data_IF_638396362651
#
_entry.id   IF_638396362651
#
_cell.length_a   1.000
_cell.length_b   1.000
_cell.length_c   1.000
_cell.angle_alpha   90.00
_cell.angle_beta   90.00
_cell.angle_gamma   90.00
#
_symmetry.space_group_name_H-M   'P 1'
#
loop_
_entity.id
_entity.type
_entity.pdbx_description
1 polymer ?
#
# COMPACT_ATOMS: atom_id res chain seq x y z
N UNK A 1 16.04 -17.18 33.70
CA UNK A 1 16.69 -15.78 33.08
C UNK A 1 15.75 -15.29 31.67
N UNK A 2 15.15 -14.36 32.09
CA UNK A 2 14.25 -13.73 30.66
C UNK A 2 14.00 -12.26 30.62
N UNK A 3 15.15 -11.54 31.33
CA UNK A 3 15.27 -10.53 31.24
C UNK A 3 15.57 -9.34 30.01
N UNK A 4 16.57 -10.14 29.38
CA UNK A 4 17.61 -9.42 28.27
C UNK A 4 16.86 -9.68 26.94
N UNK A 5 15.45 -10.45 26.59
CA UNK A 5 14.74 -10.27 25.58
C UNK A 5 14.28 -9.45 25.24
N UNK A 6 13.19 -8.85 26.08
CA UNK A 6 12.33 -8.21 26.26
C UNK A 6 13.58 -6.20 26.17
N UNK A 7 14.20 -5.98 27.06
CA UNK A 7 15.01 -4.50 26.94
C UNK A 7 15.37 -4.81 25.74
N UNK A 8 15.98 -5.72 24.71
CA UNK A 8 16.13 -5.57 23.41
C UNK A 8 15.04 -5.36 22.36
N UNK A 9 14.16 -6.06 22.36
CA UNK A 9 13.06 -5.69 21.01
C UNK A 9 12.33 -3.68 21.74
N UNK A 10 12.59 -3.61 23.45
CA UNK A 10 12.18 -2.32 23.72
C UNK A 10 13.26 -1.50 23.16
N UNK A 11 14.40 -1.56 23.20
CA UNK A 11 15.35 -0.76 22.56
C UNK A 11 15.71 -0.64 20.88
N UNK A 12 14.63 -1.69 20.00
CA UNK A 12 14.90 -1.69 18.75
C UNK A 12 13.71 -0.66 18.56
N UNK A 13 12.29 -1.26 19.14
CA UNK A 13 11.28 0.08 18.78
C UNK A 13 11.88 1.08 19.15
N UNK A 14 12.48 1.40 20.32
CA UNK A 14 12.71 3.06 20.63
C UNK A 14 13.58 3.49 19.28
N UNK A 15 14.86 2.98 19.30
CA UNK A 15 15.57 3.40 18.00
C UNK A 15 14.99 3.67 16.70
N UNK A 16 13.41 2.70 16.28
CA UNK A 16 12.49 2.79 14.88
C UNK A 16 11.69 4.35 15.49
N UNK A 17 11.29 4.58 16.44
CA UNK A 17 10.87 5.80 16.77
C UNK A 17 11.29 7.26 16.91
N UNK A 18 12.92 6.96 17.16
CA UNK A 18 13.89 7.95 17.19
C UNK A 18 14.17 8.24 15.77
N UNK A 19 14.71 7.18 15.19
CA UNK A 19 14.75 7.69 13.33
C UNK A 19 13.75 8.01 12.95
N UNK A 20 12.65 7.71 12.95
CA UNK A 20 11.31 8.26 13.05
C UNK A 20 11.34 9.81 13.00
N UNK A 21 11.31 9.96 14.30
CA UNK A 21 11.37 11.63 14.91
C UNK A 21 12.49 12.16 14.04
N UNK A 22 13.49 11.91 14.01
CA UNK A 22 14.72 12.87 13.46
C UNK A 22 14.22 12.75 11.54
N UNK A 23 14.02 11.63 10.87
CA UNK A 23 13.25 12.45 9.55
C UNK A 23 12.20 13.04 9.64
N UNK A 24 11.04 13.01 10.81
CA UNK A 24 10.16 13.70 10.74
C UNK A 24 10.37 15.11 11.02
N UNK A 25 11.74 15.78 11.99
CA UNK A 25 12.37 16.64 12.04
C UNK A 25 12.82 17.45 11.35
N UNK A 26 13.22 16.58 9.80
CA UNK A 26 14.36 17.35 8.80
C UNK A 26 13.61 17.72 7.84
N UNK A 27 11.90 16.86 7.86
CA UNK A 27 10.82 17.46 7.18
C UNK A 27 9.96 18.89 7.18
N UNK A 28 10.68 19.58 8.27
CA UNK A 28 9.16 20.34 8.72
C UNK A 28 9.54 21.86 8.28
N UNK A 29 10.36 21.97 7.34
CA UNK A 29 10.04 23.73 6.52
C UNK A 29 10.03 23.32 4.81
N UNK A 30 9.15 22.79 4.39
CA UNK A 30 9.15 23.01 3.34
C UNK A 30 7.45 23.46 3.11
N UNK A 31 7.25 24.53 2.72
CA UNK A 31 5.60 24.81 2.31
C UNK A 31 4.38 23.55 1.24
N UNK A 32 3.25 23.48 1.84
CA UNK A 32 2.63 22.62 1.66
C UNK A 32 2.88 22.12 -0.39
N UNK A 33 3.41 20.97 -0.10
CA UNK A 33 3.86 20.06 -1.41
C UNK A 33 2.63 19.95 -2.42
N UNK A 34 2.52 20.46 -3.71
CA UNK A 34 1.96 20.13 -4.40
C UNK A 34 1.05 18.90 -4.64
N UNK A 35 1.36 17.85 -4.42
CA UNK A 35 1.00 16.33 -3.51
C UNK A 35 0.18 16.42 -2.61
N UNK A 36 0.05 17.28 -1.37
CA UNK A 36 -1.00 17.48 -0.65
C UNK A 36 -1.60 17.89 -1.15
N UNK A 37 -2.35 19.24 -1.74
CA UNK A 37 -3.03 19.67 -2.28
C UNK A 37 -3.81 19.04 -3.31
N UNK A 38 -3.01 17.92 -4.21
CA UNK A 38 -3.48 16.84 -4.69
C UNK A 38 -4.44 15.74 -4.26
N UNK A 39 -3.77 15.57 -3.37
CA UNK A 39 -4.52 14.53 -2.32
C UNK A 39 -5.89 14.59 -1.70
N UNK A 40 -5.85 16.23 -1.14
CA UNK A 40 -6.96 16.44 -0.50
C UNK A 40 -8.12 16.88 -1.63
N UNK A 41 -7.83 17.15 -2.83
CA UNK A 41 -8.55 17.22 -4.02
C UNK A 41 -9.41 15.76 -4.58
N UNK A 42 -8.69 15.09 -4.56
CA UNK A 42 -8.98 13.43 -4.91
C UNK A 42 -9.77 12.82 -3.72
N UNK A 43 -9.13 12.71 -2.59
CA UNK A 43 -9.98 12.33 -1.39
C UNK A 43 -10.71 12.96 -0.11
N UNK A 44 -10.74 14.15 -1.17
CA UNK A 44 -11.26 15.65 -0.06
C UNK A 44 -10.89 16.16 0.84
N UNK A 45 -10.93 17.47 1.33
CA UNK A 45 -10.01 18.50 2.27
C UNK A 45 -10.27 17.62 3.44
N UNK A 46 -10.94 16.50 4.24
CA UNK A 46 -10.64 15.83 5.67
C UNK A 46 -11.35 15.17 5.46
N UNK A 47 -10.11 13.95 4.87
CA UNK A 47 -10.35 12.51 4.02
C UNK A 47 -10.81 11.63 5.37
N UNK A 48 -11.92 10.97 6.01
CA UNK A 48 -12.46 10.46 6.92
C UNK A 48 -11.71 8.61 6.30
N UNK A 49 -10.84 7.60 7.28
CA UNK A 49 -10.91 7.03 7.23
C UNK A 49 -11.98 5.88 7.12
N UNK A 50 -11.71 5.17 6.35
CA UNK A 50 -12.63 4.03 5.62
C UNK A 50 -13.74 5.05 4.78
N UNK A 51 -13.83 5.99 4.59
CA UNK A 51 -14.45 6.95 3.29
C UNK A 51 -14.51 6.48 2.23
N UNK A 52 -15.44 5.72 1.55
CA UNK A 52 -15.52 6.07 0.22
C UNK A 52 -14.79 7.10 -0.62
N UNK A 53 -14.45 6.99 -1.80
CA UNK A 53 -14.41 8.36 -2.88
C UNK A 53 -14.09 7.65 -4.22
N UNK A 54 -14.53 8.55 -5.38
CA UNK A 54 -14.44 7.87 -6.57
C UNK A 54 -13.10 8.72 -7.27
N UNK A 55 -12.24 7.96 -7.56
CA UNK A 55 -11.36 8.50 -8.39
C UNK A 55 -11.09 7.97 -9.61
N UNK A 56 -11.47 8.47 -10.88
CA UNK A 56 -11.94 8.30 -12.33
C UNK A 56 -13.29 7.54 -12.07
N UNK A 57 -12.94 6.28 -12.71
CA UNK A 57 -14.20 4.97 -12.50
C UNK A 57 -14.19 3.91 -11.61
N UNK A 58 -13.28 4.13 -10.40
CA UNK A 58 -13.11 3.64 -9.76
C UNK A 58 -13.27 4.03 -8.39
N UNK A 59 -13.92 3.11 -7.45
CA UNK A 59 -13.83 3.73 -5.96
C UNK A 59 -13.15 3.19 -5.01
N UNK A 60 -12.56 4.15 -3.91
CA UNK A 60 -11.66 3.53 -3.12
C UNK A 60 -12.05 3.91 -1.83
N UNK A 61 -11.22 3.13 -0.99
CA UNK A 61 -11.76 3.85 0.84
C UNK A 61 -10.45 4.31 1.40
N UNK A 62 -10.59 5.38 1.69
CA UNK A 62 -9.71 5.91 2.12
C UNK A 62 -8.99 5.29 3.47
N UNK A 63 -7.80 5.35 3.41
CA UNK A 63 -6.91 4.68 4.33
C UNK A 63 -6.11 5.89 5.75
N UNK A 64 -4.78 6.73 4.77
CA UNK A 64 -4.07 7.71 5.67
C UNK A 64 -3.39 8.30 4.73
N UNK A 65 -2.97 9.47 5.05
CA UNK A 65 -1.68 10.09 4.09
C UNK A 65 -0.75 10.73 5.22
N UNK A 66 0.37 10.67 4.87
CA UNK A 66 1.73 11.47 5.21
C UNK A 66 1.84 12.42 4.17
N UNK A 67 3.39 13.20 4.13
CA UNK A 67 3.28 14.49 3.66
C UNK A 67 3.72 14.25 1.80
N UNK A 68 4.58 12.58 2.02
CA UNK A 68 4.54 12.19 0.69
C UNK A 68 3.99 11.21 0.30
N UNK A 69 2.66 10.35 0.99
CA UNK A 69 2.13 9.72 0.85
C UNK A 69 0.89 9.64 1.06
N UNK A 70 -0.55 9.06 0.27
CA UNK A 70 -1.62 8.46 0.38
C UNK A 70 -1.61 6.84 0.07
N UNK A 71 -2.68 6.40 1.08
CA UNK A 71 -3.11 4.91 1.28
C UNK A 71 -4.22 4.84 1.61
N UNK A 72 -4.52 3.96 0.72
CA UNK A 72 -5.84 3.36 0.36
C UNK A 72 -6.61 1.96 -0.08
N UNK A 73 -7.58 1.59 -0.11
CA UNK A 73 -7.55 -0.01 -0.73
C UNK A 73 -9.10 0.54 -2.04
N UNK A 74 -9.24 -0.45 -2.87
CA UNK A 74 -9.98 -0.59 -3.75
C UNK A 74 -11.06 -0.95 -3.06
N UNK A 75 -12.33 -0.23 -3.33
CA UNK A 75 -13.10 -0.55 -2.96
C UNK A 75 -13.92 -2.33 -2.60
N UNK A 76 -13.85 -3.13 -3.58
CA UNK A 76 -14.07 -3.96 -3.96
C UNK A 76 -13.16 -5.05 -3.14
N UNK A 77 -12.22 -4.43 -2.96
CA UNK A 77 -10.48 -5.56 -2.23
C UNK A 77 -11.07 -5.20 -0.49
N UNK A 78 -11.90 -4.20 -0.09
CA UNK A 78 -12.01 -4.36 1.33
C UNK A 78 -13.28 -4.71 1.28
N UNK A 79 -14.73 -4.97 0.88
CA UNK A 79 -15.79 -5.81 0.28
C UNK A 79 -15.70 -7.21 0.50
N UNK A 80 -14.89 -7.88 -0.33
CA UNK A 80 -14.25 -9.09 -0.51
C UNK A 80 -13.22 -9.53 0.96
N UNK A 81 -12.79 -8.39 1.34
CA UNK A 81 -12.12 -9.06 2.71
C UNK A 81 -12.73 -9.17 3.61
N UNK A 82 -13.61 -8.27 3.98
CA UNK A 82 -14.67 -8.59 5.13
C UNK A 82 -15.33 -9.52 5.11
N UNK A 83 -15.65 -9.87 3.48
CA UNK A 83 -16.44 -11.09 3.52
C UNK A 83 -15.42 -12.67 4.33
N UNK A 84 -14.11 -12.64 4.05
CA UNK A 84 -13.37 -13.59 4.12
C UNK A 84 -12.40 -13.47 5.07
N UNK A 85 -13.35 -12.35 6.45
CA UNK A 85 -11.81 -12.02 7.73
C UNK A 85 -11.76 -13.01 8.21
N UNK A 86 -12.64 -14.04 8.47
CA UNK A 86 -12.45 -15.42 9.40
C UNK A 86 -11.28 -16.05 8.64
N UNK A 87 -10.63 -15.99 7.21
CA UNK A 87 -9.39 -16.69 7.06
C UNK A 87 -8.12 -16.10 6.90
N UNK A 88 -8.15 -15.11 8.03
CA UNK A 88 -6.53 -14.35 7.87
C UNK A 88 -6.48 -13.58 9.54
N UNK A 89 -5.57 -13.59 10.13
CA UNK A 89 -5.28 -12.80 11.04
C UNK A 89 -4.65 -12.45 11.58
N UNK A 90 -3.61 -11.10 12.13
CA UNK A 90 -2.80 -11.08 12.49
C UNK A 90 -2.45 -9.27 12.16
N UNK A 91 -3.16 -8.81 11.31
CA UNK A 91 -3.29 -7.32 10.31
C UNK A 91 -4.10 -6.47 11.35
N UNK A 92 -4.34 -6.73 12.46
CA UNK A 92 -5.45 -5.49 13.38
C UNK A 92 -4.37 -4.46 14.10
N UNK A 93 -3.26 -4.79 14.13
CA UNK A 93 -2.29 -3.65 14.08
C UNK A 93 -1.32 -2.82 13.18
N UNK A 94 -1.73 -3.43 11.58
CA UNK A 94 -0.70 -3.46 10.44
C UNK A 94 -2.10 -2.04 10.02
N UNK A 95 -1.12 -0.93 9.51
CA UNK A 95 -1.64 -0.01 9.22
C UNK A 95 -2.87 0.18 8.17
N UNK A 96 -2.94 -1.07 7.77
CA UNK A 96 -4.01 -1.02 6.64
C UNK A 96 -5.69 -1.22 7.25
N UNK A 97 -5.12 -2.39 8.33
CA UNK A 97 -6.24 -3.25 9.03
C UNK A 97 -6.43 -4.75 8.02
N UNK A 98 -5.90 -4.91 7.55
CA UNK A 98 -6.42 -6.09 6.09
C UNK A 98 -5.14 -6.86 5.67
N UNK A 99 -5.02 -8.11 4.73
CA UNK A 99 -4.26 -8.41 4.70
C UNK A 99 -3.21 -8.04 3.23
N UNK A 100 -3.85 -6.77 2.53
CA UNK A 100 -4.04 -5.68 1.40
C UNK A 100 -3.88 -4.75 1.77
N UNK A 101 -3.26 -3.73 0.78
CA UNK A 101 -3.05 -2.62 0.94
C UNK A 101 -2.76 -1.78 -0.23
N UNK A 102 -3.20 -0.80 -0.76
CA UNK A 102 -2.61 0.34 -2.00
C UNK A 102 -2.04 1.02 -1.33
N UNK A 103 -1.00 2.08 -2.01
CA UNK A 103 -0.78 3.64 -1.75
C UNK A 103 0.02 4.31 -3.24
N UNK A 104 0.28 5.68 -3.12
CA UNK A 104 0.59 5.96 -3.96
C UNK A 104 1.95 7.41 -2.83
N UNK A 105 3.22 6.87 -3.60
CA UNK A 105 4.14 7.54 -2.79
C UNK A 105 4.36 8.78 -4.36
N UNK A 106 4.32 9.74 -3.47
CA UNK A 106 5.52 10.81 -4.27
C UNK A 106 6.77 11.12 -4.43
N UNK A 107 8.13 10.71 -4.64
CA UNK A 107 9.38 11.21 -4.58
C UNK A 107 9.98 11.95 -5.60
N UNK A 108 10.44 13.29 -4.98
CA UNK A 108 11.48 13.93 -5.48
C UNK A 108 12.69 13.71 -6.09
N UNK A 109 12.79 13.99 -7.65
CA UNK A 109 14.21 13.53 -8.41
C UNK A 109 15.43 13.89 -7.48
N UNK A 110 16.34 13.62 -8.15
CA UNK A 110 17.81 14.54 -7.88
C UNK A 110 18.03 16.19 -7.80
N UNK A 111 17.14 16.67 -8.89
CA UNK A 111 17.22 17.80 -9.29
C UNK A 111 15.93 18.50 -8.61
N UNK A 112 15.15 18.06 -7.36
CA UNK A 112 14.58 18.53 -6.90
C UNK A 112 13.37 19.58 -6.85
N UNK A 113 13.41 19.36 -8.29
CA UNK A 113 12.23 20.13 -9.13
C UNK A 113 11.07 19.07 -9.67
N UNK A 114 11.46 18.01 -10.41
CA UNK A 114 10.88 16.85 -10.92
C UNK A 114 10.29 15.60 -9.76
N UNK A 115 9.21 15.08 -10.08
CA UNK A 115 9.14 14.05 -9.03
C UNK A 115 8.43 12.85 -10.21
N UNK A 116 8.79 11.30 -9.15
CA UNK A 116 8.05 10.51 -9.37
C UNK A 116 6.39 10.12 -8.65
N UNK A 117 5.85 9.84 -9.53
CA UNK A 117 4.52 9.00 -8.59
C UNK A 117 4.90 7.52 -8.44
N UNK A 118 4.74 6.66 -7.72
CA UNK A 118 4.81 5.25 -7.42
C UNK A 118 3.90 4.38 -6.99
N UNK A 119 2.80 4.36 -7.64
CA UNK A 119 1.60 3.06 -7.14
C UNK A 119 2.22 2.01 -6.41
N UNK A 120 1.99 1.59 -5.04
CA UNK A 120 2.40 0.24 -4.77
C UNK A 120 1.05 -0.21 -4.44
N UNK A 121 1.19 -2.23 -4.25
CA UNK A 121 0.09 -2.39 -3.40
C UNK A 121 1.25 -3.99 -2.58
N UNK A 122 0.63 -4.30 -1.67
CA UNK A 122 1.79 -5.23 -0.53
C UNK A 122 0.39 -6.17 0.35
N UNK A 123 0.97 -7.30 0.28
CA UNK A 123 0.21 -8.67 0.76
C UNK A 123 1.19 -7.43 2.37
N UNK A 124 0.44 -8.01 3.24
CA UNK A 124 0.86 -7.63 5.01
C UNK A 124 1.28 -8.42 5.59
N UNK A 125 1.40 -7.80 7.39
CA UNK A 125 1.45 -9.09 7.95
C UNK A 125 0.62 -10.04 8.31
N UNK A 126 -0.15 -11.55 8.00
CA UNK A 126 -0.64 -12.28 8.27
C UNK A 126 -0.16 -13.28 8.97
N UNK A 127 -0.96 -13.27 10.00
CA UNK A 127 0.26 -14.69 11.52
C UNK A 127 0.12 -15.57 10.81
N UNK A 128 -0.52 -16.50 9.96
CA UNK A 128 -0.47 -17.68 9.68
C UNK A 128 0.24 -17.54 8.73
N UNK A 129 1.77 -18.37 8.47
CA UNK A 129 2.50 -18.53 7.36
C UNK A 129 2.07 -19.30 6.38
N UNK A 130 1.49 -20.35 6.59
CA UNK A 130 0.56 -20.93 5.24
C UNK A 130 -0.63 -20.17 4.62
N UNK A 131 -1.35 -19.58 5.40
CA UNK A 131 -2.33 -18.18 5.01
C UNK A 131 -1.53 -17.18 3.82
N UNK A 132 -0.76 -16.58 4.14
CA UNK A 132 -0.12 -15.58 3.38
C UNK A 132 0.73 -16.22 2.49
N UNK A 133 1.25 -17.27 2.53
CA UNK A 133 1.90 -17.71 1.17
C UNK A 133 0.68 -18.22 0.11
N UNK A 134 -0.28 -18.54 0.62
CA UNK A 134 -1.56 -18.72 -0.04
C UNK A 134 -1.49 -17.68 -0.69
N UNK A 135 -1.96 -16.52 -0.13
CA UNK A 135 -2.74 -15.26 -0.81
C UNK A 135 -1.34 -14.73 -1.58
N UNK A 136 -0.22 -14.86 -1.68
CA UNK A 136 0.76 -14.32 -2.78
C UNK A 136 1.08 -15.14 -3.89
N UNK A 137 0.90 -16.72 -3.23
CA UNK A 137 0.86 -17.30 -4.67
C UNK A 137 -0.56 -17.56 -5.32
N UNK A 138 -1.41 -17.46 -5.03
CA UNK A 138 -2.93 -17.31 -5.96
C UNK A 138 -3.04 -15.70 -6.62
N UNK A 139 -2.38 -15.22 -5.83
CA UNK A 139 -2.29 -13.55 -6.70
C UNK A 139 -1.08 -13.83 -8.07
N UNK A 140 0.03 -14.36 -7.72
CA UNK A 140 1.13 -14.68 -8.58
C UNK A 140 -0.12 -15.62 -9.63
N UNK A 141 -0.40 -16.99 -9.36
CA UNK A 141 -0.75 -17.58 -10.65
C UNK A 141 -2.25 -16.95 -11.17
N UNK A 142 -2.64 -15.93 -10.50
CA UNK A 142 -3.93 -15.54 -11.38
C UNK A 142 -3.27 -14.72 -12.30
N UNK A 143 -2.50 -13.96 -11.88
CA UNK A 143 -1.25 -12.89 -12.70
C UNK A 143 -1.01 -13.63 -13.91
N UNK A 144 -0.25 -14.60 -13.53
CA UNK A 144 0.58 -15.23 -14.66
C UNK A 144 -0.46 -15.84 -15.83
N UNK A 145 -1.61 -16.52 -14.83
CA UNK A 145 -2.99 -17.25 -15.91
C UNK A 145 -3.80 -16.24 -17.11
N UNK A 146 -3.80 -15.08 -16.67
CA UNK A 146 -4.01 -13.33 -17.28
C UNK A 146 -3.36 -12.73 -18.06
N UNK A 147 -2.00 -13.27 -18.27
CA UNK A 147 -0.48 -12.39 -18.75
C UNK A 147 -0.39 -11.01 -17.91
N UNK A 148 -0.94 -10.76 -16.96
CA UNK A 148 -0.72 -9.44 -16.14
C UNK A 148 1.24 -9.47 -15.64
N UNK A 149 2.16 -9.38 -16.46
CA UNK A 149 3.48 -8.61 -16.22
C UNK A 149 4.00 -8.36 -14.87
N UNK A 150 3.18 -6.78 -15.00
CA UNK A 150 3.70 -6.24 -13.53
C UNK A 150 3.21 -6.52 -12.73
N UNK A 151 2.75 -7.60 -12.00
CA UNK A 151 2.35 -8.57 -10.91
C UNK A 151 3.46 -9.27 -10.47
N UNK A 152 4.48 -8.71 -10.16
CA UNK A 152 4.93 -9.91 -9.73
C UNK A 152 6.10 -9.95 -8.19
N UNK A 153 6.47 -11.09 -7.34
CA UNK A 153 6.74 -11.06 -6.10
C UNK A 153 8.28 -11.04 -6.19
N UNK A 154 9.05 -10.29 -5.34
CA UNK A 154 10.07 -10.52 -5.02
C UNK A 154 10.27 -11.96 -4.79
N UNK A 155 11.95 -12.10 -4.98
CA UNK A 155 12.37 -13.76 -4.34
C UNK A 155 12.04 -13.62 -3.09
N UNK A 156 11.69 -14.75 -2.41
CA UNK A 156 11.15 -14.95 -1.19
C UNK A 156 10.12 -14.00 -0.19
N UNK A 157 9.91 -13.28 -1.27
CA UNK A 157 7.99 -13.16 -0.98
C UNK A 157 7.60 -13.97 0.00
N UNK A 158 7.12 -15.00 -0.19
CA UNK A 158 6.75 -15.86 0.72
C UNK A 158 7.24 -16.62 2.10
N UNK A 159 8.41 -16.19 2.15
CA UNK A 159 9.58 -17.15 3.26
C UNK A 159 8.73 -16.85 4.29
N UNK A 160 8.75 -17.61 5.76
CA UNK A 160 8.91 -17.35 6.82
C UNK A 160 9.41 -16.34 7.23
N UNK A 161 8.75 -15.92 8.43
CA UNK A 161 9.87 -14.57 8.96
C UNK A 161 8.98 -13.15 8.09
N UNK A 162 9.15 -13.30 6.75
CA UNK A 162 8.72 -11.79 6.08
C UNK A 162 7.13 -11.61 6.50
N UNK A 163 7.31 -10.28 6.65
CA UNK A 163 6.17 -9.73 6.97
C UNK A 163 5.37 -8.95 5.78
N UNK A 164 5.63 -8.48 4.80
CA UNK A 164 5.37 -7.73 3.86
C UNK A 164 5.73 -7.94 2.62
N UNK A 165 5.04 -7.64 1.12
CA UNK A 165 5.67 -8.07 0.25
C UNK A 165 4.85 -7.20 -0.93
N UNK A 166 5.59 -6.61 -1.69
CA UNK A 166 5.06 -5.60 -2.77
C UNK A 166 5.07 -6.48 -3.87
N UNK A 167 4.09 -6.51 -4.94
CA UNK A 167 3.78 -7.20 -6.03
C UNK A 167 3.73 -6.06 -7.17
N UNK A 168 4.03 -4.80 -7.29
CA UNK A 168 3.47 -3.76 -8.56
C UNK A 168 4.89 -3.83 -9.17
N UNK A 169 5.11 -3.99 -9.94
CA UNK A 169 6.29 -3.38 -11.32
C UNK A 169 5.78 -2.41 -12.14
N UNK A 170 6.70 -1.75 -12.40
CA UNK A 170 6.41 -0.46 -13.50
C UNK A 170 5.15 0.13 -13.12
N UNK A 171 5.24 0.53 -12.07
CA UNK A 171 4.44 1.54 -11.45
C UNK A 171 4.79 2.44 -11.12
N UNK A 172 5.64 3.68 -11.53
CA UNK A 172 5.71 4.74 -11.33
C UNK A 172 5.52 5.66 -12.98
N UNK A 173 4.86 6.81 -12.29
CA UNK A 173 4.65 8.16 -13.59
C UNK A 173 5.84 8.99 -13.09
N UNK A 174 6.06 9.87 -14.23
CA UNK A 174 7.27 10.96 -14.09
C UNK A 174 5.80 12.34 -13.75
N UNK A 175 6.64 13.12 -12.52
CA UNK A 175 6.04 14.43 -12.63
C UNK A 175 6.77 15.58 -12.66
N UNK A 176 6.76 17.03 -14.03
CA UNK A 176 7.86 17.60 -14.06
C UNK A 176 8.30 18.91 -12.76
N UNK A 177 6.91 19.30 -12.32
CA UNK A 177 6.99 20.00 -11.24
C UNK A 177 6.08 19.49 -9.57
N UNK A 178 7.05 19.22 -8.65
CA UNK A 178 6.69 18.59 -7.37
C UNK A 178 5.82 19.78 -6.88
N UNK A 179 5.31 20.76 -7.01
CA UNK A 179 4.77 21.86 -6.82
C UNK A 179 3.80 22.25 -7.55
N UNK A 180 3.31 21.86 -8.48
CA UNK A 180 2.15 21.40 -9.75
C UNK A 180 1.02 20.64 -9.27
N UNK A 181 0.22 21.17 -8.49
CA UNK A 181 -1.03 20.58 -8.40
C UNK A 181 -1.58 19.71 -9.30
N UNK A 182 -1.99 20.37 -9.98
CA UNK A 182 -2.95 20.19 -10.85
C UNK A 182 -1.71 18.75 -11.63
N UNK A 183 -1.04 18.72 -12.31
CA UNK A 183 -0.17 18.36 -12.91
C UNK A 183 -0.09 16.56 -11.84
N UNK A 184 0.29 16.57 -10.61
CA UNK A 184 -0.48 15.35 -9.76
C UNK A 184 -1.02 14.70 -9.99
N UNK A 185 -2.35 15.70 -9.77
CA UNK A 185 -3.41 14.97 -9.68
C UNK A 185 -3.74 14.54 -11.14
N UNK A 186 -3.33 14.81 -12.33
CA UNK A 186 -3.61 14.05 -13.60
C UNK A 186 -3.01 13.01 -13.51
N UNK A 187 -1.58 13.04 -12.87
CA UNK A 187 -0.33 11.81 -13.11
C UNK A 187 -0.66 11.05 -12.10
N UNK A 188 -1.63 11.25 -11.17
CA UNK A 188 -2.32 10.13 -10.08
C UNK A 188 -3.55 9.72 -10.61
N UNK A 189 -4.57 10.24 -11.30
CA UNK A 189 -5.11 9.43 -12.01
C UNK A 189 -5.07 8.63 -13.49
N UNK A 190 -4.14 8.77 -14.34
CA UNK A 190 -3.20 8.15 -15.21
C UNK A 190 -2.63 7.22 -14.19
N UNK A 191 -2.00 6.95 -13.70
CA UNK A 191 -1.36 6.02 -13.01
C UNK A 191 -2.12 4.74 -12.07
N UNK A 192 -3.76 5.44 -11.91
CA UNK A 192 -4.17 4.48 -11.40
C UNK A 192 -5.41 4.03 -12.19
N UNK A 193 -5.13 4.42 -13.35
CA UNK A 193 -6.37 4.10 -14.32
C UNK A 193 -5.51 2.72 -15.67
N UNK A 194 -3.91 3.24 -15.13
CA UNK A 194 -3.15 2.12 -15.95
C UNK A 194 -2.93 1.19 -14.99
N UNK A 195 -3.19 0.96 -14.11
CA UNK A 195 -3.17 -0.54 -13.09
C UNK A 195 -4.67 -1.35 -12.93
N UNK A 196 -5.64 -0.58 -13.49
CA UNK A 196 -7.18 -1.19 -13.32
C UNK A 196 -7.20 -2.80 -13.42
N UNK A 197 -6.48 -3.38 -14.31
CA UNK A 197 -6.42 -4.45 -14.59
C UNK A 197 -5.66 -5.50 -13.54
N UNK A 198 -4.46 -5.20 -13.18
CA UNK A 198 -3.89 -5.54 -11.83
C UNK A 198 -4.92 -5.75 -10.25
N UNK A 199 -5.64 -4.25 -10.24
CA UNK A 199 -6.44 -3.97 -9.39
C UNK A 199 -7.34 -5.05 -9.50
N UNK A 200 -8.10 -5.01 -10.29
CA UNK A 200 -9.10 -5.78 -10.41
C UNK A 200 -9.03 -7.48 -10.06
N UNK A 201 -7.42 -8.10 -11.00
CA UNK A 201 -7.19 -9.40 -10.82
C UNK A 201 -6.94 -9.41 -8.95
N UNK A 202 -6.64 -8.82 -8.57
CA UNK A 202 -6.63 -8.95 -6.96
C UNK A 202 -8.29 -9.01 -6.31
N UNK A 203 -9.05 -8.20 -6.71
CA UNK A 203 -10.47 -8.56 -6.36
C UNK A 203 -10.99 -9.70 -6.65
N UNK A 204 -10.41 -10.24 -8.02
CA UNK A 204 -10.92 -11.60 -8.00
C UNK A 204 -10.50 -12.88 -7.28
N UNK A 205 -9.38 -12.72 -6.52
CA UNK A 205 -8.96 -13.58 -5.86
C UNK A 205 -9.11 -13.43 -4.22
N UNK A 206 -9.09 -12.56 -3.98
CA UNK A 206 -9.90 -12.70 -2.61
C UNK A 206 -10.81 -12.86 -1.87
N UNK A 207 -11.81 -13.74 -2.85
CA UNK A 207 -12.78 -14.78 -2.46
C UNK A 207 -12.68 -16.42 -1.98
N UNK A 208 -10.85 -16.36 -3.08
CA UNK A 208 -10.60 -17.55 -2.58
C UNK A 208 -9.69 -17.68 -1.27
N UNK A 209 -9.72 -16.92 -0.90
CA UNK A 209 -8.75 -17.03 0.77
C UNK A 209 -9.31 -18.21 1.79
N UNK A 210 -10.49 -18.33 1.80
CA UNK A 210 -11.19 -19.55 2.76
C UNK A 210 -10.47 -20.82 2.31
N UNK A 211 -10.26 -20.93 0.68
CA UNK A 211 -10.18 -22.23 0.46
C UNK A 211 -8.70 -22.19 0.44
N UNK A 212 -7.86 -21.42 0.20
CA UNK A 212 -6.74 -21.63 0.82
C UNK A 212 -6.09 -21.89 2.08
N UNK A 213 -6.89 -21.58 3.02
CA UNK A 213 -6.89 -21.46 4.68
C UNK A 213 -7.22 -22.83 4.61
N UNK A 214 -7.92 -23.66 4.53
CA UNK A 214 -8.81 -25.01 4.92
C UNK A 214 -7.41 -26.05 4.61
N UNK A 215 -7.46 -26.88 5.96
CA UNK A 215 -6.50 -27.93 6.31
C UNK A 215 -5.85 -28.98 5.75
#
# INVERSE_FOLDING_TARGET
>A
MSKGRSETHDLAQQLFRDQKKVLDLIKRDRLDSGFAVAVFRLFGDKPERGKTVRIGKHEFKYSSHEKSLVSFLPARWREELDKTRDAWSGCENWWAGYPLIAWVEIRASNDGTAAHLKLHAEVGPVSDHKVRKGIIEAIRAAASAKGLERIQFPVGASDKGRLYSRFLRENSIAVGDIRNADEIEKRFLELIAGFERELELVSSVIPKLPSISAP
#
